data_IF_791126023754
#
_entry.id   IF_791126023754
#
_cell.length_a   1.000
_cell.length_b   1.000
_cell.length_c   1.000
_cell.angle_alpha   90.00
_cell.angle_beta   90.00
_cell.angle_gamma   90.00
#
_symmetry.space_group_name_H-M   'P 1'
#
loop_
_entity.id
_entity.type
_entity.pdbx_description
1 polymer ?
#
# COMPACT_ATOMS: atom_id res chain seq x y z
N UNK A 1 -4.58 6.16 7.89
CA UNK A 1 -3.77 7.32 8.69
C UNK A 1 -3.79 7.80 9.88
N UNK A 2 -4.70 7.75 9.98
CA UNK A 2 -5.22 7.91 12.47
C UNK A 2 -4.83 6.91 12.24
N UNK A 3 -4.24 6.69 13.58
CA UNK A 3 -4.33 5.52 14.39
C UNK A 3 -5.17 4.76 15.07
N UNK A 4 -5.44 3.04 15.30
CA UNK A 4 -6.69 2.97 15.80
C UNK A 4 -6.54 2.99 17.50
N UNK A 5 -5.28 3.41 18.07
CA UNK A 5 -5.04 3.33 19.21
C UNK A 5 -5.62 5.17 19.36
N UNK A 6 -6.03 5.41 20.49
CA UNK A 6 -7.07 6.53 20.78
C UNK A 6 -6.20 7.19 20.98
N UNK A 7 -4.79 7.22 21.47
CA UNK A 7 -3.86 8.15 22.45
C UNK A 7 -3.26 8.82 21.12
N UNK A 8 -2.52 8.47 20.13
CA UNK A 8 -2.28 8.45 18.88
C UNK A 8 -3.06 9.02 17.78
N UNK A 9 -4.44 8.78 18.01
CA UNK A 9 -5.42 9.58 17.16
C UNK A 9 -6.03 10.82 17.62
N UNK A 10 -5.77 10.96 19.00
CA UNK A 10 -5.97 12.51 19.45
C UNK A 10 -5.19 13.06 19.50
N UNK A 11 -3.55 13.06 19.49
CA UNK A 11 -2.39 13.33 18.60
C UNK A 11 -2.62 13.82 17.44
N UNK A 12 -2.83 13.36 16.38
CA UNK A 12 -2.87 13.29 15.55
C UNK A 12 -3.73 14.29 14.93
N UNK A 13 -4.97 14.09 15.52
CA UNK A 13 -6.40 15.09 15.15
C UNK A 13 -6.32 16.81 16.25
N UNK A 14 -5.19 17.03 16.90
CA UNK A 14 -5.13 17.73 17.51
C UNK A 14 -3.87 18.85 16.66
N UNK A 15 -3.20 17.91 16.10
CA UNK A 15 -1.75 18.65 15.23
C UNK A 15 -2.92 18.73 13.69
N UNK A 16 -4.05 17.77 12.96
CA UNK A 16 -4.12 18.45 12.23
C UNK A 16 -5.05 19.49 12.13
N UNK A 17 -5.99 19.82 13.27
CA UNK A 17 -6.38 21.30 13.61
C UNK A 17 -5.37 22.55 14.32
N UNK A 18 -4.33 22.32 14.50
CA UNK A 18 -3.26 23.30 14.17
C UNK A 18 -2.98 23.55 12.97
N UNK A 19 -2.48 22.73 12.27
CA UNK A 19 -2.76 23.28 10.68
C UNK A 19 -3.81 23.61 9.79
N UNK A 20 -4.95 23.18 10.39
CA UNK A 20 -5.92 24.47 9.97
C UNK A 20 -6.80 24.65 10.75
N UNK A 21 -6.20 25.46 11.40
CA UNK A 21 -7.98 26.59 12.63
C UNK A 21 -8.87 27.00 11.84
N UNK A 22 -8.79 27.89 10.14
CA UNK A 22 -9.77 27.97 10.09
C UNK A 22 -11.09 26.78 9.28
N UNK A 23 -10.18 25.87 9.48
CA UNK A 23 -11.34 24.28 9.05
C UNK A 23 -11.63 23.58 10.08
N UNK A 24 -11.25 24.41 11.57
CA UNK A 24 -11.25 23.08 12.80
C UNK A 24 -12.59 22.52 12.83
N UNK A 25 -14.11 23.10 12.42
CA UNK A 25 -15.26 22.05 12.58
C UNK A 25 -15.38 21.60 11.58
N UNK A 26 -14.84 21.91 10.08
CA UNK A 26 -14.73 20.65 9.11
C UNK A 26 -14.37 19.18 9.34
N UNK A 27 -12.68 19.87 10.00
CA UNK A 27 -11.34 18.51 10.19
C UNK A 27 -12.56 17.62 11.51
N UNK A 28 -13.29 18.39 12.48
CA UNK A 28 -13.99 18.07 13.71
C UNK A 28 -15.02 16.96 12.38
N UNK A 29 -15.94 17.46 11.92
CA UNK A 29 -17.09 16.18 11.64
C UNK A 29 -16.44 15.80 10.52
N UNK A 30 -15.28 15.75 9.63
CA UNK A 30 -15.22 14.88 8.71
C UNK A 30 -14.65 13.22 9.64
N UNK A 31 -14.06 14.25 10.59
CA UNK A 31 -13.43 12.79 11.14
C UNK A 31 -14.59 11.82 12.49
N UNK A 32 -15.49 13.16 12.72
CA UNK A 32 -16.22 12.07 13.15
C UNK A 32 -17.35 10.98 12.18
N UNK A 33 -17.42 11.67 10.72
CA UNK A 33 -18.27 10.69 10.26
C UNK A 33 -17.30 9.84 9.29
N UNK A 34 -15.95 9.96 9.65
CA UNK A 34 -15.22 8.96 8.80
C UNK A 34 -15.10 7.38 9.91
N UNK A 35 -14.75 8.06 11.40
CA UNK A 35 -15.38 6.81 12.53
C UNK A 35 -16.05 5.79 12.03
N UNK A 36 -17.74 6.63 12.09
CA UNK A 36 -18.55 5.91 11.67
C UNK A 36 -18.73 5.07 10.24
N UNK A 37 -17.67 5.35 9.07
CA UNK A 37 -17.69 4.26 8.14
C UNK A 37 -16.64 2.97 8.00
N UNK A 38 -17.39 2.11 7.31
CA UNK A 38 -16.98 1.22 7.31
C UNK A 38 -15.76 1.23 6.12
N UNK A 39 -14.92 -0.13 6.70
CA UNK A 39 -13.45 0.11 6.43
C UNK A 39 -13.50 -0.40 5.24
N UNK A 40 -14.13 -1.02 4.77
CA UNK A 40 -14.38 -1.30 3.11
C UNK A 40 -14.60 -0.55 2.03
N UNK A 41 -15.41 0.83 2.62
CA UNK A 41 -15.77 2.04 1.84
C UNK A 41 -14.24 3.10 1.65
N UNK A 42 -13.09 2.87 2.85
CA UNK A 42 -12.18 3.48 2.79
C UNK A 42 -11.47 3.83 1.18
N UNK A 43 -11.04 1.99 0.78
CA UNK A 43 -10.65 2.62 -0.60
C UNK A 43 -11.37 3.23 -1.79
N UNK A 44 -12.85 2.90 -1.48
CA UNK A 44 -13.80 3.60 -2.77
C UNK A 44 -13.51 5.10 -2.46
N UNK A 45 -13.60 5.74 -1.65
CA UNK A 45 -13.12 7.05 -0.95
C UNK A 45 -11.85 7.57 -1.94
N UNK A 46 -10.62 6.81 -1.66
CA UNK A 46 -9.69 6.98 -2.32
C UNK A 46 -9.88 6.98 -3.51
N UNK A 47 -10.46 6.08 -4.23
CA UNK A 47 -10.60 6.25 -5.60
C UNK A 47 -11.32 7.46 -6.19
N UNK A 48 -12.56 7.67 -5.49
CA UNK A 48 -12.82 8.88 -6.18
C UNK A 48 -12.65 10.33 -5.44
N UNK A 49 -11.75 10.82 -4.31
CA UNK A 49 -10.72 11.86 -4.39
C UNK A 49 -9.63 11.85 -5.19
N UNK A 50 -9.03 10.88 -5.54
CA UNK A 50 -7.38 11.28 -6.61
C UNK A 50 -8.04 12.20 -7.60
N UNK A 51 -9.09 12.36 -8.04
CA UNK A 51 -9.33 12.69 -9.52
C UNK A 51 -9.44 14.22 -8.69
N UNK A 52 -10.18 14.45 -7.65
CA UNK A 52 -9.97 15.57 -7.49
C UNK A 52 -9.09 16.50 -6.96
N UNK A 53 -8.13 15.79 -6.21
CA UNK A 53 -6.84 16.24 -5.40
C UNK A 53 -6.20 16.34 -6.78
N UNK A 54 -6.37 15.99 -7.94
CA UNK A 54 -5.55 15.99 -9.03
C UNK A 54 -5.83 17.62 -9.36
N UNK A 55 -6.76 18.50 -9.20
CA UNK A 55 -7.23 19.80 -9.99
C UNK A 55 -6.55 20.94 -9.23
N UNK A 56 -6.00 20.45 -7.87
CA UNK A 56 -5.07 21.27 -6.70
C UNK A 56 -4.02 21.85 -7.15
N UNK A 57 -3.89 23.36 -6.70
CA UNK A 57 -2.87 23.63 -7.39
C UNK A 57 -1.28 22.79 -6.97
N UNK A 58 -0.06 22.94 -7.93
CA UNK A 58 1.25 21.87 -7.28
C UNK A 58 1.75 22.13 -5.92
N UNK A 59 0.94 23.35 -5.31
CA UNK A 59 2.30 23.80 -4.19
C UNK A 59 1.17 23.17 -2.53
N UNK A 60 -0.09 23.25 -2.68
CA UNK A 60 -1.53 22.62 -2.32
C UNK A 60 -1.17 21.16 -2.25
N UNK A 61 -0.82 20.56 -3.68
CA UNK A 61 -0.29 18.95 -3.79
C UNK A 61 0.55 18.53 -2.83
N UNK A 62 1.65 19.67 -2.94
CA UNK A 62 3.23 19.60 -1.84
C UNK A 62 2.35 18.86 -0.23
N UNK A 63 2.14 20.20 0.03
CA UNK A 63 1.67 20.16 1.30
C UNK A 63 0.78 18.95 1.83
N UNK A 64 -0.06 18.52 1.23
CA UNK A 64 -0.72 17.42 1.06
C UNK A 64 -0.29 16.23 1.45
N UNK A 65 0.79 16.07 0.39
CA UNK A 65 2.14 15.10 0.27
C UNK A 65 2.91 15.14 1.18
N UNK A 66 3.45 15.97 2.11
CA UNK A 66 3.72 16.20 3.63
C UNK A 66 3.12 15.71 4.60
N UNK A 67 1.76 16.60 4.58
CA UNK A 67 0.94 15.96 5.61
C UNK A 67 0.59 14.93 5.80
N UNK A 68 0.50 13.95 4.89
CA UNK A 68 0.63 12.65 4.96
C UNK A 68 1.65 11.84 4.99
N UNK A 69 2.54 12.13 4.68
CA UNK A 69 3.64 11.63 5.15
C UNK A 69 3.81 11.60 6.99
N UNK A 70 3.95 12.66 7.46
CA UNK A 70 3.77 13.22 8.69
C UNK A 70 2.81 12.05 9.50
N UNK A 71 1.69 12.08 8.74
CA UNK A 71 0.72 11.23 9.69
C UNK A 71 0.87 9.69 9.39
N UNK A 72 1.49 9.15 8.39
CA UNK A 72 1.80 7.98 8.19
C UNK A 72 3.27 7.35 8.62
N UNK A 73 3.70 8.77 9.39
CA UNK A 73 4.99 8.21 9.96
C UNK A 73 4.95 8.75 11.53
N UNK A 74 3.62 8.66 11.87
CA UNK A 74 3.62 8.76 13.49
C UNK A 74 3.81 7.95 14.58
N UNK A 75 3.61 6.69 14.55
CA UNK A 75 4.26 5.30 14.76
C UNK A 75 6.00 5.26 14.64
N UNK A 76 6.46 6.10 13.88
CA UNK A 76 7.26 5.59 13.61
C UNK A 76 7.34 4.13 12.10
N UNK A 77 6.26 3.82 12.03
CA UNK A 77 6.22 2.62 11.54
C UNK A 77 5.30 2.85 10.19
N UNK A 78 6.31 3.02 9.19
CA UNK A 78 4.95 2.76 8.14
C UNK A 78 4.46 1.51 7.60
N UNK A 79 3.45 1.39 7.11
CA UNK A 79 2.78 -0.12 7.10
C UNK A 79 2.81 0.28 5.08
N UNK A 80 2.43 -1.31 4.65
CA UNK A 80 2.47 -1.55 3.33
C UNK A 80 1.37 -0.64 2.70
N UNK A 81 -0.04 -0.47 3.18
CA UNK A 81 -1.15 0.46 2.94
C UNK A 81 -0.27 1.82 2.86
N UNK A 82 -0.04 2.29 3.86
CA UNK A 82 0.69 3.86 4.00
C UNK A 82 1.37 3.77 2.73
N UNK A 83 2.37 3.05 2.37
CA UNK A 83 3.69 3.32 1.65
C UNK A 83 2.35 3.07 0.60
N UNK A 84 1.96 2.59 0.32
CA UNK A 84 0.82 2.36 -1.11
C UNK A 84 -0.29 3.50 -0.92
N UNK A 85 -0.35 4.09 -0.37
CA UNK A 85 -1.39 5.40 -0.28
C UNK A 85 -0.35 6.59 -0.42
N UNK A 86 0.78 6.95 -0.11
CA UNK A 86 1.53 7.80 -0.29
C UNK A 86 2.00 7.47 -1.54
N UNK A 87 2.63 6.34 -2.37
CA UNK A 87 3.37 6.28 -3.40
C UNK A 87 2.12 6.66 -5.08
N UNK A 88 0.56 6.29 -4.49
CA UNK A 88 -0.84 6.13 -5.50
C UNK A 88 -0.80 7.79 -5.60
N UNK A 89 -0.96 8.60 -4.47
CA UNK A 89 -1.02 9.88 -4.28
C UNK A 89 -0.12 10.65 -5.04
N UNK A 90 1.71 10.30 -5.02
CA UNK A 90 2.23 11.40 -5.10
C UNK A 90 2.77 11.04 -6.78
N UNK A 91 2.24 10.05 -7.29
CA UNK A 91 1.93 9.19 -8.72
C UNK A 91 1.17 10.17 -9.23
N UNK A 92 -0.11 10.24 -8.76
CA UNK A 92 -0.86 11.52 -9.26
C UNK A 92 -1.09 12.48 -9.31
N UNK A 93 0.16 13.11 -8.68
CA UNK A 93 0.72 14.74 -8.61
C UNK A 93 1.55 14.68 -9.65
N UNK A 94 2.34 13.35 -9.79
CA UNK A 94 3.30 13.66 -10.86
C UNK A 94 3.10 14.39 -12.38
N UNK A 95 3.11 15.39 -12.74
CA UNK A 95 2.81 15.88 -13.91
C UNK A 95 3.56 14.99 -14.94
N UNK A 96 4.37 14.46 -14.80
CA UNK A 96 5.35 13.61 -15.74
C UNK A 96 4.27 12.49 -16.21
N UNK A 97 4.03 12.38 -17.30
CA UNK A 97 3.86 11.21 -18.08
C UNK A 97 4.52 10.57 -18.33
N UNK A 98 4.52 9.33 -17.62
CA UNK A 98 5.64 8.08 -17.91
C UNK A 98 5.64 8.18 -19.44
N UNK A 99 7.22 8.23 -19.18
CA UNK A 99 7.79 8.15 -20.67
C UNK A 99 7.69 7.14 -21.02
N UNK A 100 6.95 7.16 -22.68
CA UNK A 100 6.87 5.68 -23.20
C UNK A 100 7.77 5.40 -23.50
N UNK A 101 9.10 5.65 -23.52
CA UNK A 101 10.33 5.18 -23.19
C UNK A 101 11.11 4.02 -22.36
N UNK A 102 9.78 4.06 -21.42
CA UNK A 102 10.49 3.42 -19.84
C UNK A 102 10.31 2.25 -20.16
N UNK A 103 11.91 1.48 -19.83
CA UNK A 103 12.44 0.02 -20.08
C UNK A 103 11.84 -0.71 -19.65
N UNK A 104 10.32 -1.14 -20.33
CA UNK A 104 9.49 -2.73 -19.48
C UNK A 104 10.05 -3.23 -18.91
N UNK A 105 10.10 -3.60 -18.04
CA UNK A 105 10.77 -4.87 -17.62
C UNK A 105 10.12 -5.96 -17.76
N UNK A 106 9.96 -6.97 -19.00
CA UNK A 106 9.77 -7.77 -19.30
C UNK A 106 10.19 -9.67 -18.45
N UNK A 107 11.52 -9.32 -17.71
CA UNK A 107 11.66 -10.62 -17.24
C UNK A 107 11.41 -10.12 -15.99
N UNK A 108 11.01 -11.17 -14.84
CA UNK A 108 11.01 -10.95 -13.56
C UNK A 108 12.19 -10.96 -12.74
N UNK A 109 13.18 -11.34 -13.29
CA UNK A 109 14.41 -12.08 -12.59
C UNK A 109 15.75 -10.45 -12.80
N UNK A 110 14.66 -9.53 -13.21
CA UNK A 110 15.55 -8.20 -13.44
C UNK A 110 15.30 -7.85 -12.22
N UNK A 111 13.87 -7.90 -11.19
CA UNK A 111 13.33 -7.33 -10.50
C UNK A 111 13.26 -8.42 -9.05
N UNK A 112 14.58 -9.51 -9.20
CA UNK A 112 13.96 -10.94 -8.37
C UNK A 112 14.07 -10.40 -6.65
N UNK A 113 14.65 -8.99 -6.60
CA UNK A 113 15.35 -8.90 -5.49
C UNK A 113 13.60 -8.06 -4.58
N UNK A 114 13.23 -7.27 -5.48
CA UNK A 114 11.91 -5.93 -5.27
C UNK A 114 10.98 -7.12 -5.49
N UNK A 115 10.94 -7.92 -5.86
CA UNK A 115 9.76 -9.13 -5.81
C UNK A 115 9.48 -9.90 -4.57
N UNK A 116 10.79 -10.51 -4.24
CA UNK A 116 10.85 -10.45 -2.77
C UNK A 116 10.78 -9.92 -1.33
N UNK A 117 10.99 -8.55 -1.72
CA UNK A 117 10.95 -7.58 -0.77
C UNK A 117 9.46 -7.51 -0.34
N UNK A 118 8.74 -7.88 -1.80
CA UNK A 118 7.05 -7.52 -1.51
C UNK A 118 6.66 -8.78 -1.16
N UNK A 119 7.17 -10.23 -1.43
CA UNK A 119 6.60 -11.15 -0.64
C UNK A 119 6.86 -11.46 0.61
N UNK A 120 8.00 -10.46 0.92
CA UNK A 120 8.10 -10.64 2.63
C UNK A 120 7.57 -10.05 3.23
N UNK A 121 7.86 -8.71 2.88
CA UNK A 121 6.34 -7.87 3.46
C UNK A 121 4.99 -8.22 3.67
N UNK A 122 4.22 -8.75 3.28
CA UNK A 122 3.45 -9.39 2.84
C UNK A 122 3.32 -11.09 3.66
N UNK A 123 4.14 -11.61 3.67
CA UNK A 123 4.47 -12.97 5.07
C UNK A 123 4.69 -12.24 6.11
N UNK A 124 5.70 -11.31 6.68
CA UNK A 124 5.74 -11.20 7.84
C UNK A 124 4.13 -10.19 8.72
N UNK A 125 3.21 -9.62 7.70
CA UNK A 125 2.00 -9.46 8.18
C UNK A 125 0.73 -10.09 8.37
N UNK A 126 1.26 -11.81 7.63
CA UNK A 126 0.10 -13.15 7.86
C UNK A 126 0.52 -13.22 9.58
N UNK A 127 -0.17 -13.80 10.14
CA UNK A 127 -0.14 -14.28 11.84
C UNK A 127 0.47 -15.25 12.20
N UNK A 128 1.09 -15.88 10.94
CA UNK A 128 1.86 -17.58 10.92
C UNK A 128 2.96 -17.34 11.68
N UNK A 129 3.18 -18.63 12.07
CA UNK A 129 4.51 -19.11 12.75
C UNK A 129 5.69 -19.16 11.83
N UNK A 130 6.98 -19.04 12.49
CA UNK A 130 8.39 -18.84 11.33
C UNK A 130 8.68 -19.48 10.59
N UNK A 131 8.27 -21.06 10.57
CA UNK A 131 8.46 -21.78 9.79
C UNK A 131 6.95 -22.09 8.69
N UNK A 132 5.92 -21.56 8.78
CA UNK A 132 4.91 -21.76 7.59
C UNK A 132 5.19 -20.15 6.81
N UNK A 133 5.42 -19.35 7.62
CA UNK A 133 6.41 -18.02 7.09
C UNK A 133 7.48 -18.55 5.63
N UNK A 134 8.66 -19.20 6.13
CA UNK A 134 9.30 -19.66 5.29
C UNK A 134 8.57 -20.66 4.19
N UNK A 135 7.67 -21.78 4.70
CA UNK A 135 6.98 -22.68 3.67
C UNK A 135 6.43 -22.04 2.60
N UNK A 136 5.65 -20.85 3.27
CA UNK A 136 4.95 -19.91 2.35
C UNK A 136 5.89 -18.85 1.22
N UNK A 137 6.71 -18.55 2.01
CA UNK A 137 7.47 -17.58 0.99
C UNK A 137 8.58 -18.47 0.03
N UNK A 138 8.91 -19.89 0.32
CA UNK A 138 9.47 -20.95 -0.54
C UNK A 138 8.59 -20.92 -1.96
N UNK A 139 7.28 -21.66 -1.61
CA UNK A 139 6.07 -21.44 -2.21
C UNK A 139 6.04 -20.41 -3.14
N UNK A 140 6.14 -19.26 -2.74
CA UNK A 140 5.42 -17.93 -4.00
C UNK A 140 6.87 -17.82 -4.65
N UNK A 141 7.91 -17.59 -4.41
CA UNK A 141 9.37 -18.13 -5.06
C UNK A 141 9.24 -18.77 -6.16
N UNK A 142 9.08 -19.96 -6.07
CA UNK A 142 8.54 -20.74 -6.76
C UNK A 142 7.88 -20.62 -8.23
N UNK A 143 6.71 -19.39 -7.95
CA UNK A 143 5.75 -19.23 -8.63
C UNK A 143 6.62 -19.11 -10.42
N UNK A 144 7.65 -17.86 -10.07
CA UNK A 144 8.90 -17.38 -11.28
C UNK A 144 9.87 -18.39 -10.70
N UNK A 145 9.75 -19.54 -10.51
CA UNK A 145 11.27 -20.22 -10.85
C UNK A 145 12.52 -19.88 -10.19
N UNK A 146 11.98 -18.74 -9.24
CA UNK A 146 13.42 -18.32 -8.58
C UNK A 146 14.26 -18.54 -7.66
N UNK A 147 15.17 -19.27 -7.89
CA UNK A 147 16.33 -20.32 -7.79
C UNK A 147 16.66 -20.06 -6.47
N UNK A 148 16.87 -18.51 -6.02
CA UNK A 148 17.73 -18.04 -4.93
C UNK A 148 16.81 -16.71 -4.09
N UNK A 149 16.13 -17.12 -3.11
CA UNK A 149 15.91 -15.85 -1.70
C UNK A 149 15.69 -16.30 -0.50
N UNK A 150 16.42 -16.10 0.82
CA UNK A 150 15.52 -16.44 1.88
C UNK A 150 14.35 -14.94 1.84
N UNK A 151 13.69 -15.70 2.89
CA UNK A 151 12.77 -14.61 3.65
C UNK A 151 13.44 -13.23 4.38
N UNK A 152 13.40 -12.34 3.57
CA UNK A 152 13.78 -10.92 3.82
C UNK A 152 13.59 -10.83 5.49
N UNK A 153 14.31 -10.83 6.30
CA UNK A 153 13.99 -9.92 7.48
C UNK A 153 12.85 -8.84 7.78
N UNK A 154 11.82 -8.74 8.47
CA UNK A 154 11.42 -7.77 8.97
C UNK A 154 11.82 -6.64 8.90
N UNK A 155 13.07 -6.23 10.16
CA UNK A 155 13.96 -5.23 9.95
C UNK A 155 14.74 -4.35 9.19
N UNK A 156 14.49 -5.52 8.03
CA UNK A 156 15.31 -5.31 6.65
C UNK A 156 14.74 -4.46 5.70
N UNK A 157 13.12 -4.80 5.85
CA UNK A 157 12.03 -4.06 4.83
C UNK A 157 11.59 -2.43 5.62
N UNK A 158 12.53 -1.72 5.34
CA UNK A 158 12.26 -0.35 5.75
C UNK A 158 11.28 0.11 4.85
N UNK A 159 10.64 1.11 5.34
CA UNK A 159 9.56 1.97 4.70
C UNK A 159 10.54 2.77 3.41
N UNK A 160 11.38 3.34 3.26
CA UNK A 160 11.93 3.57 2.10
C UNK A 160 12.53 2.31 1.19
N UNK A 161 12.94 1.55 1.53
CA UNK A 161 12.97 0.28 0.56
C UNK A 161 11.63 -0.03 -0.10
N UNK A 162 10.97 -0.36 0.80
CA UNK A 162 9.52 -0.47 0.17
C UNK A 162 8.40 0.54 -1.17
N UNK A 163 8.99 1.80 -0.81
CA UNK A 163 8.87 2.97 -1.20
C UNK A 163 9.57 2.31 -3.04
N UNK A 164 10.84 2.47 -2.69
CA UNK A 164 11.44 2.12 -4.08
C UNK A 164 11.15 0.35 -5.08
N UNK A 165 10.83 -0.28 -4.01
CA UNK A 165 10.87 -1.52 -4.64
C UNK A 165 9.45 -1.17 -5.16
N UNK A 166 8.36 -0.67 -4.90
CA UNK A 166 7.19 -0.14 -5.42
C UNK A 166 7.44 0.54 -6.77
N UNK A 167 8.07 1.43 -6.76
CA UNK A 167 8.49 2.46 -8.10
C UNK A 167 9.15 1.81 -8.95
N UNK A 168 10.30 0.48 -8.78
CA UNK A 168 10.65 -0.05 -9.58
C UNK A 168 9.71 -1.29 -10.43
N UNK A 169 8.37 -1.94 -9.65
CA UNK A 169 7.35 -2.52 -10.10
C UNK A 169 6.18 -2.10 -11.07
N UNK A 170 6.67 -0.87 -10.51
CA UNK A 170 5.51 0.03 -11.50
C UNK A 170 6.38 -0.43 -13.04
N UNK A 171 7.34 -0.54 -13.37
CA UNK A 171 7.69 -0.47 -14.69
C UNK A 171 7.85 -1.91 -15.44
N UNK A 172 7.23 -3.05 -14.45
CA UNK A 172 6.90 -4.39 -15.12
C UNK A 172 6.12 -4.45 -16.23
N UNK A 173 6.34 -5.42 -17.02
CA UNK A 173 5.05 -5.55 -18.23
C UNK A 173 4.06 -5.68 -17.66
N UNK A 174 2.17 -5.46 -18.24
CA UNK A 174 1.29 -5.95 -17.75
C UNK A 174 0.85 -7.10 -17.42
N UNK A 175 1.79 -8.52 -18.01
CA UNK A 175 1.69 -9.80 -17.54
C UNK A 175 2.11 -9.82 -16.25
N UNK A 176 3.48 -9.56 -15.86
CA UNK A 176 4.27 -9.93 -14.63
C UNK A 176 3.68 -8.94 -13.84
N UNK A 177 2.51 -7.82 -13.98
CA UNK A 177 2.23 -7.01 -12.90
C UNK A 177 1.27 -7.96 -12.46
N UNK A 178 0.60 -8.45 -13.14
CA UNK A 178 -0.87 -9.54 -12.70
C UNK A 178 -0.32 -10.66 -12.44
N UNK A 179 1.03 -11.27 -12.55
CA UNK A 179 1.14 -12.56 -11.78
C UNK A 179 1.69 -12.30 -10.53
N UNK A 180 2.71 -10.73 -10.16
CA UNK A 180 2.81 -10.59 -8.85
C UNK A 180 1.77 -9.99 -8.12
N UNK A 181 0.53 -9.62 -8.88
CA UNK A 181 -0.46 -9.13 -8.00
C UNK A 181 -1.15 -10.83 -7.62
N UNK A 182 -0.97 -11.56 -8.58
CA UNK A 182 -2.21 -13.22 -8.04
C UNK A 182 -0.82 -13.88 -7.18
N UNK A 183 0.47 -14.04 -6.97
CA UNK A 183 1.28 -14.08 -5.78
C UNK A 183 1.08 -13.14 -4.63
N UNK A 184 0.69 -11.82 -4.47
CA UNK A 184 0.01 -11.39 -3.13
C UNK A 184 -1.33 -11.87 -2.72
N UNK A 185 -2.44 -11.95 -3.84
CA UNK A 185 -3.49 -12.76 -3.54
C UNK A 185 -3.43 -14.09 -3.05
N UNK A 186 -2.22 -14.79 -3.63
CA UNK A 186 -2.65 -16.13 -2.80
C UNK A 186 -1.56 -16.07 -1.25
N UNK A 187 -0.85 -14.93 -1.04
CA UNK A 187 -0.39 -14.39 0.34
C UNK A 187 -1.81 -14.38 1.38
N UNK A 188 -2.26 -13.20 0.77
CA UNK A 188 -3.41 -12.88 1.41
C UNK A 188 -4.46 -13.68 1.78
N UNK A 189 -4.23 -15.09 0.66
CA UNK A 189 -5.83 -15.96 0.54
C UNK A 189 -4.92 -17.09 1.64
N UNK A 190 -3.77 -16.95 1.89
CA UNK A 190 -3.06 -18.29 2.95
C UNK A 190 -3.77 -18.94 3.96
N UNK A 191 -4.30 -18.21 4.75
CA UNK A 191 -4.81 -18.53 5.82
C UNK A 191 -6.49 -18.62 5.81
N UNK A 192 -6.76 -18.51 4.54
CA UNK A 192 -8.44 -18.41 3.89
C UNK A 192 -9.07 -17.32 4.54
N UNK A 193 -8.51 -16.25 5.30
CA UNK A 193 -9.53 -14.94 5.91
C UNK A 193 -8.83 -13.75 5.35
N UNK A 194 -9.80 -12.98 4.27
CA UNK A 194 -9.12 -11.74 4.05
C UNK A 194 -9.05 -10.89 5.00
N UNK A 195 -8.59 -10.22 5.61
CA UNK A 195 -8.87 -9.05 6.53
C UNK A 195 -8.57 -8.00 5.82
N UNK A 196 -9.61 -6.57 6.44
CA UNK A 196 -9.61 -5.51 6.18
C UNK A 196 -8.57 -4.74 5.68
N UNK A 197 -8.00 -4.71 6.28
CA UNK A 197 -6.23 -4.49 6.11
C UNK A 197 -5.33 -4.81 4.63
N UNK A 198 -5.55 -6.07 4.86
CA UNK A 198 -4.41 -7.09 4.07
C UNK A 198 -5.69 -6.69 2.59
N UNK A 199 -6.65 -6.61 2.75
CA UNK A 199 -7.82 -6.29 1.08
C UNK A 199 -7.11 -4.81 0.82
N UNK A 200 -7.24 -3.77 1.63
CA UNK A 200 -6.82 -2.57 1.29
C UNK A 200 -5.33 -2.03 0.58
N UNK A 201 -4.52 -3.05 1.84
CA UNK A 201 -3.04 -2.66 0.90
C UNK A 201 -2.72 -3.10 -0.33
N UNK A 202 -3.65 -4.23 -0.63
CA UNK A 202 -3.59 -4.90 -1.69
C UNK A 202 -4.23 -4.53 -2.74
N UNK A 203 -5.70 -3.72 -2.91
CA UNK A 203 -6.17 -2.67 -3.63
C UNK A 203 -5.12 -1.67 -3.93
N UNK A 204 -4.88 -1.04 -3.13
CA UNK A 204 -3.71 0.31 -3.09
C UNK A 204 -2.74 -0.53 -4.21
N UNK A 205 -2.02 -1.16 -3.54
CA UNK A 205 -1.31 -1.90 -4.40
C UNK A 205 -1.39 -1.96 -6.32
N UNK A 206 -2.42 -2.46 -6.18
CA UNK A 206 -2.87 -2.38 -7.42
C UNK A 206 -3.37 -1.16 -8.25
N UNK A 207 -3.46 -0.50 -7.47
CA UNK A 207 -3.62 0.98 -8.22
C UNK A 207 -2.57 1.53 -8.82
N UNK A 208 -1.49 1.43 -7.53
CA UNK A 208 -0.04 2.09 -7.66
C UNK A 208 0.50 1.50 -8.91
N UNK A 209 0.49 -0.23 -8.79
CA UNK A 209 1.00 -0.61 -10.43
C UNK A 209 -0.04 -0.61 -11.51
N UNK A 210 -0.92 0.15 -11.43
CA UNK A 210 -2.21 -0.13 -12.08
C UNK A 210 -1.99 -1.33 -12.94
N UNK A 211 -2.51 -2.15 -12.00
CA UNK A 211 -2.75 -3.34 -12.39
C UNK A 211 -4.34 -4.37 -12.15
N UNK A 212 -4.85 -5.22 -12.81
CA UNK A 212 -5.72 -5.55 -12.23
C UNK A 212 -5.77 -5.71 -10.62
N UNK A 213 -6.82 -5.99 -9.55
CA UNK A 213 -6.56 -6.51 -8.40
C UNK A 213 -7.22 -7.73 -8.71
N UNK A 214 -6.16 -9.00 -8.10
CA UNK A 214 -6.46 -10.17 -8.27
C UNK A 214 -7.53 -10.65 -7.78
N UNK A 215 -8.25 -11.77 -8.50
CA UNK A 215 -9.62 -12.26 -8.00
C UNK A 215 -9.25 -13.13 -6.80
N UNK A 216 -10.38 -12.31 -5.64
CA UNK A 216 -10.49 -13.32 -4.03
C UNK A 216 -11.63 -13.71 -4.08
N UNK A 217 -11.75 -14.89 -3.58
CA UNK A 217 -13.29 -15.57 -3.54
C UNK A 217 -13.76 -14.96 -2.28
N UNK A 218 -15.31 -14.66 -2.61
CA UNK A 218 -15.94 -13.84 -1.75
C UNK A 218 -15.74 -15.10 -0.12
N UNK A 219 -15.04 -14.21 1.04
CA UNK A 219 -15.58 -15.15 1.97
C UNK A 219 -16.59 -14.98 2.73
N UNK A 220 -17.72 -15.33 2.74
CA UNK A 220 -18.96 -15.05 3.55
C UNK A 220 -18.65 -15.63 4.76
N UNK A 221 -18.09 -14.55 5.60
CA UNK A 221 -18.55 -14.78 7.31
C UNK A 221 -19.87 -14.73 7.66
N UNK A 222 -20.75 -15.96 7.27
CA UNK A 222 -21.91 -16.54 8.11
C UNK A 222 -21.58 -16.65 9.48
#
# INVERSE_FOLDING_TARGET
LLDDNEQIRQQQQAWLLEQYPDAANYVKTLTLLSSSLQERLAIPLVELLVPLLKTLDSDVQKGLLEQVLVLAKWDKKLNLFEICLYSLLKQSFSEVLPDRSSHTIKKINVVAYEFNCIVSCLIHNTGSGETEKQALHQRMLNVFTMKQGALIAEKELSAKKIYLTLKKLSALSPMLKRSLMDVCGDIVLHDGIVRAQEYQALKLMSLVLACPMPALPLTTNT
#
